data_IF_540107693850
#
_entry.id   IF_540107693850
#
_cell.length_a   1.000
_cell.length_b   1.000
_cell.length_c   1.000
_cell.angle_alpha   90.00
_cell.angle_beta   90.00
_cell.angle_gamma   90.00
#
_symmetry.space_group_name_H-M   'P 1'
#
loop_
_entity.id
_entity.type
_entity.pdbx_description
1 polymer ?
#
# COMPACT_ATOMS: atom_id res chain seq x y z
N UNK A 1 3.20 -23.45 0.58
CA UNK A 1 4.60 -22.69 1.23
C UNK A 1 5.71 -23.49 0.95
N UNK A 2 5.50 -24.61 1.39
CA UNK A 2 6.68 -25.34 1.86
C UNK A 2 7.74 -26.12 0.71
N UNK A 3 6.52 -26.29 -0.60
CA UNK A 3 6.94 -26.49 -2.15
C UNK A 3 7.76 -25.32 -2.59
N UNK A 4 7.12 -24.31 -2.74
CA UNK A 4 7.28 -23.42 -2.84
C UNK A 4 8.62 -22.70 -2.96
N UNK A 5 9.22 -23.01 -1.46
CA UNK A 5 11.06 -22.85 -0.55
C UNK A 5 11.69 -23.92 -0.73
N UNK A 6 11.27 -24.98 -1.43
CA UNK A 6 11.95 -26.22 -1.62
C UNK A 6 12.23 -26.19 -3.28
N UNK A 7 11.43 -25.20 -3.92
CA UNK A 7 12.17 -25.03 -5.44
C UNK A 7 11.67 -26.36 -6.04
N UNK A 8 10.85 -27.23 -5.71
CA UNK A 8 10.10 -28.14 -6.27
C UNK A 8 8.74 -28.14 -6.14
N UNK A 9 7.87 -27.56 -7.32
CA UNK A 9 6.65 -27.97 -7.52
C UNK A 9 6.22 -29.59 -7.28
N UNK A 10 6.15 -30.05 -6.58
CA UNK A 10 5.66 -31.67 -7.01
C UNK A 10 3.82 -31.13 -7.09
N UNK A 11 3.01 -31.97 -8.14
CA UNK A 11 1.59 -31.65 -8.32
C UNK A 11 0.78 -32.17 -7.48
N UNK A 12 1.84 -33.52 -6.22
CA UNK A 12 0.59 -34.05 -5.19
C UNK A 12 0.80 -33.27 -3.85
N UNK A 13 1.12 -32.07 -3.97
CA UNK A 13 1.95 -31.18 -2.62
C UNK A 13 1.98 -29.65 -2.97
N UNK A 14 1.33 -29.34 -4.12
CA UNK A 14 1.36 -27.78 -4.53
C UNK A 14 -0.47 -27.26 -4.19
N UNK A 15 -0.62 -26.55 -3.19
CA UNK A 15 -2.02 -25.86 -3.15
C UNK A 15 -2.12 -24.69 -3.63
N UNK A 16 -3.66 -24.52 -3.45
CA UNK A 16 -3.85 -22.86 -4.38
C UNK A 16 -3.25 -21.71 -3.63
N UNK A 17 -2.83 -21.78 -2.59
CA UNK A 17 -1.42 -20.71 -2.35
C UNK A 17 -0.37 -20.61 -3.05
N UNK A 18 0.21 -22.13 -3.48
CA UNK A 18 1.69 -21.93 -4.00
C UNK A 18 1.58 -21.37 -5.98
N UNK A 19 0.21 -21.61 -6.31
CA UNK A 19 0.24 -21.40 -7.41
C UNK A 19 0.12 -19.87 -7.44
N UNK A 20 -0.71 -19.23 -6.75
CA UNK A 20 -1.11 -17.77 -6.41
C UNK A 20 0.76 -17.31 -6.47
N UNK A 21 1.31 -17.59 -5.38
CA UNK A 21 2.86 -17.20 -5.36
C UNK A 21 3.83 -17.65 -6.89
N UNK A 22 3.54 -18.34 -7.69
CA UNK A 22 4.18 -18.75 -8.40
C UNK A 22 3.67 -17.66 -9.70
N UNK A 23 2.39 -17.42 -9.91
CA UNK A 23 2.02 -16.23 -10.49
C UNK A 23 2.44 -15.20 -10.05
N UNK A 24 2.74 -14.45 -8.98
CA UNK A 24 3.35 -13.32 -8.59
C UNK A 24 4.79 -12.75 -9.27
N UNK A 25 5.00 -13.51 -9.93
CA UNK A 25 6.50 -13.24 -11.01
C UNK A 25 6.25 -12.74 -12.37
N UNK A 26 5.31 -14.07 -12.85
CA UNK A 26 4.78 -13.31 -14.11
C UNK A 26 3.68 -11.80 -14.04
N UNK A 27 3.61 -12.06 -13.45
CA UNK A 27 2.45 -10.64 -12.89
C UNK A 27 3.37 -9.32 -12.88
N UNK A 28 4.23 -9.73 -12.06
CA UNK A 28 5.47 -8.42 -12.04
C UNK A 28 6.29 -8.14 -13.34
N UNK A 29 6.41 -9.10 -14.04
CA UNK A 29 7.25 -8.77 -14.96
C UNK A 29 5.98 -8.07 -15.97
N UNK A 30 4.81 -8.65 -16.21
CA UNK A 30 3.89 -8.13 -17.12
C UNK A 30 3.60 -6.46 -16.60
N UNK A 31 3.79 -6.15 -15.62
CA UNK A 31 3.71 -4.72 -14.86
C UNK A 31 4.88 -3.89 -15.42
N UNK A 32 6.01 -4.51 -15.59
CA UNK A 32 7.42 -4.34 -15.63
C UNK A 32 7.69 -3.93 -17.46
N UNK A 33 6.84 -4.96 -18.37
CA UNK A 33 6.82 -4.87 -19.74
C UNK A 33 5.87 -3.50 -20.41
N UNK A 34 4.92 -3.20 -19.34
CA UNK A 34 3.57 -2.30 -19.38
C UNK A 34 4.48 -1.04 -19.55
N UNK A 35 5.27 -1.00 -17.97
CA UNK A 35 5.88 0.42 -17.88
C UNK A 35 7.02 0.98 -18.69
N UNK A 36 8.26 -0.30 -19.47
CA UNK A 36 9.05 -0.17 -19.97
C UNK A 36 8.51 0.10 -21.56
N UNK A 37 7.10 0.06 -21.93
CA UNK A 37 6.81 0.61 -23.23
C UNK A 37 6.25 2.13 -23.21
N UNK A 38 6.05 2.51 -21.97
CA UNK A 38 5.54 4.23 -21.99
C UNK A 38 6.81 4.95 -21.10
N UNK A 39 8.31 4.29 -21.08
CA UNK A 39 9.13 4.91 -20.48
C UNK A 39 9.49 6.15 -21.00
N UNK A 40 9.21 6.92 -22.33
CA UNK A 40 9.49 8.09 -22.81
C UNK A 40 8.18 8.68 -22.09
N UNK A 41 7.23 8.82 -21.85
CA UNK A 41 6.42 9.55 -21.25
C UNK A 41 6.02 9.41 -19.86
N UNK A 42 6.97 8.23 -19.18
CA UNK A 42 6.95 8.58 -17.72
C UNK A 42 8.16 9.64 -17.42
N UNK A 43 9.16 9.48 -18.12
CA UNK A 43 10.62 10.37 -17.99
C UNK A 43 9.86 11.89 -18.08
N UNK A 44 9.36 11.58 -19.21
CA UNK A 44 8.52 13.34 -19.91
C UNK A 44 7.76 14.03 -18.66
N UNK A 45 7.33 12.96 -17.89
CA UNK A 45 6.24 13.63 -16.63
C UNK A 45 7.10 13.27 -15.07
N UNK A 46 8.45 13.14 -14.74
CA UNK A 46 9.04 12.51 -14.00
C UNK A 46 8.84 13.34 -13.12
N UNK A 47 8.59 14.83 -13.06
CA UNK A 47 8.15 15.93 -11.86
C UNK A 47 6.74 15.59 -11.29
N UNK A 48 6.09 15.36 -12.46
CA UNK A 48 4.63 15.31 -11.80
C UNK A 48 4.54 13.92 -11.04
N UNK A 49 5.22 12.48 -11.12
CA UNK A 49 5.18 11.62 -10.81
C UNK A 49 5.97 11.94 -9.32
N UNK A 50 7.28 12.70 -9.14
CA UNK A 50 7.99 12.47 -7.87
C UNK A 50 7.09 13.37 -7.07
N UNK A 51 6.05 14.38 -7.38
CA UNK A 51 5.35 14.94 -6.50
C UNK A 51 4.06 14.50 -6.21
N UNK A 52 3.54 13.38 -7.10
CA UNK A 52 2.26 12.65 -6.89
C UNK A 52 2.71 12.11 -5.75
N UNK A 53 4.04 11.23 -6.10
CA UNK A 53 4.78 10.25 -5.33
C UNK A 53 4.75 10.71 -3.12
N UNK A 54 5.63 11.55 -3.72
CA UNK A 54 5.77 12.40 -2.14
C UNK A 54 4.33 13.24 -1.51
N UNK A 55 3.16 13.49 -1.97
CA UNK A 55 2.26 13.45 -1.99
C UNK A 55 1.19 12.57 -1.35
N UNK A 56 1.15 11.85 -2.15
CA UNK A 56 0.60 10.70 -1.85
C UNK A 56 0.75 9.53 -0.74
N UNK A 57 2.23 9.49 -0.27
CA UNK A 57 2.87 8.59 0.54
C UNK A 57 2.64 9.60 2.37
N UNK A 58 3.12 10.81 2.30
CA UNK A 58 2.92 11.55 2.94
C UNK A 58 1.17 11.94 3.71
N UNK A 59 0.63 12.20 2.76
CA UNK A 59 -0.89 11.83 2.52
C UNK A 59 -1.72 10.89 2.75
N UNK A 60 -1.32 10.09 2.33
CA UNK A 60 -1.29 8.38 2.60
C UNK A 60 -1.13 7.94 4.38
N UNK A 61 -0.04 8.51 4.77
CA UNK A 61 0.35 7.72 6.17
C UNK A 61 -0.63 9.04 7.07
N UNK A 62 -0.49 10.03 6.94
CA UNK A 62 -1.23 11.07 7.94
C UNK A 62 -1.68 11.27 7.70
N UNK A 63 -2.62 11.91 6.18
CA UNK A 63 -4.23 11.78 5.94
C UNK A 63 -5.09 10.45 6.97
N UNK A 64 -4.49 9.43 6.79
CA UNK A 64 -4.98 8.00 7.05
C UNK A 64 -5.40 8.17 8.81
N UNK A 65 -4.05 8.38 9.20
CA UNK A 65 -3.93 8.27 10.80
C UNK A 65 -4.62 9.51 11.44
N UNK A 66 -4.77 10.64 10.84
CA UNK A 66 -6.19 11.70 10.88
C UNK A 66 -7.22 11.44 11.01
N UNK A 67 -7.29 10.70 10.13
CA UNK A 67 -8.70 10.01 9.58
C UNK A 67 -9.40 9.32 10.48
N UNK A 68 -8.58 8.51 10.93
CA UNK A 68 -8.81 7.37 11.94
C UNK A 68 -9.01 7.61 13.15
N UNK A 69 -8.30 8.65 13.50
CA UNK A 69 -8.41 9.67 14.71
C UNK A 69 -9.55 10.16 15.02
N UNK A 70 -9.99 10.90 13.79
CA UNK A 70 -11.21 11.65 13.74
C UNK A 70 -12.33 10.75 13.80
N UNK A 71 -12.58 9.97 13.38
CA UNK A 71 -13.55 8.83 13.27
C UNK A 71 -13.89 8.46 14.59
N UNK A 72 -12.53 8.11 15.60
CA UNK A 72 -12.19 7.77 16.60
C UNK A 72 -12.50 5.69 16.61
N UNK A 73 -11.95 5.65 15.68
CA UNK A 73 -11.98 3.84 15.29
C UNK A 73 -11.41 3.26 16.36
N UNK A 74 -12.45 2.35 16.75
CA UNK A 74 -12.47 1.44 17.61
C UNK A 74 -12.60 2.54 19.07
N UNK A 75 -13.06 3.21 19.37
CA UNK A 75 -13.06 4.38 20.79
C UNK A 75 -11.96 4.11 21.35
N UNK A 76 -12.28 3.98 22.81
CA UNK A 76 -10.94 4.00 23.70
C UNK A 76 -9.91 3.19 23.53
N UNK A 77 -10.11 1.77 23.11
CA UNK A 77 -9.41 0.32 23.03
C UNK A 77 -9.05 0.29 21.51
N UNK A 78 -9.39 1.16 20.52
CA UNK A 78 -8.86 1.18 19.26
C UNK A 78 -7.33 1.81 18.79
N UNK A 79 -6.45 1.68 19.89
CA UNK A 79 -4.79 2.27 19.43
C UNK A 79 -4.79 0.90 18.25
N UNK A 80 -4.84 -0.27 18.39
CA UNK A 80 -4.11 -0.84 17.47
C UNK A 80 -5.17 -1.27 16.07
N UNK A 81 -5.89 -0.75 16.33
CA UNK A 81 -6.72 -1.10 14.90
C UNK A 81 -6.50 0.23 14.32
N UNK A 82 -6.14 1.96 14.74
CA UNK A 82 -5.86 2.87 14.53
C UNK A 82 -4.79 2.72 13.63
N UNK A 83 -3.59 2.08 14.68
CA UNK A 83 -2.10 1.65 13.87
C UNK A 83 -2.33 0.85 12.56
N UNK A 84 -2.98 -0.04 12.67
CA UNK A 84 -3.18 -1.19 12.20
C UNK A 84 -3.67 -1.14 10.45
N UNK A 85 -4.72 0.31 10.50
CA UNK A 85 -5.28 0.79 9.31
C UNK A 85 -4.28 1.25 8.40
N UNK A 86 -3.22 2.42 9.26
CA UNK A 86 -2.24 3.46 8.32
C UNK A 86 -1.68 2.74 7.28
N UNK A 87 -1.26 1.69 7.53
CA UNK A 87 -0.58 0.74 6.23
C UNK A 87 -1.78 0.33 4.97
N UNK A 88 -2.72 0.76 5.23
CA UNK A 88 -3.74 0.07 4.62
C UNK A 88 -3.59 0.83 2.27
N UNK A 89 -2.60 1.57 2.19
CA UNK A 89 -2.57 2.02 0.89
C UNK A 89 -1.10 1.42 0.52
N UNK A 90 -0.20 0.67 1.04
CA UNK A 90 0.97 -0.41 0.26
C UNK A 90 0.29 -1.82 0.07
N UNK A 91 1.24 -2.45 -0.77
CA UNK A 91 1.28 -4.01 -0.61
C UNK A 91 0.90 -4.50 0.58
N UNK A 92 0.80 -5.92 0.81
CA UNK A 92 0.33 -6.75 2.15
C UNK A 92 1.89 -6.91 2.52
N UNK A 93 2.89 -7.33 1.85
CA UNK A 93 4.01 -7.59 2.36
C UNK A 93 4.85 -6.36 3.30
N UNK A 94 4.82 -4.89 2.85
CA UNK A 94 5.18 -4.34 2.85
C UNK A 94 4.19 -3.70 4.94
N UNK A 95 3.04 -3.60 4.23
CA UNK A 95 1.74 -3.54 4.93
C UNK A 95 2.31 -4.29 6.53
N UNK A 96 2.67 -5.63 6.55
CA UNK A 96 3.23 -6.33 7.55
C UNK A 96 4.26 -5.61 8.36
N UNK A 97 5.68 -5.09 7.29
CA UNK A 97 6.62 -4.64 7.81
C UNK A 97 6.35 -3.08 8.58
N UNK A 98 5.30 -2.06 7.83
CA UNK A 98 5.14 -1.01 8.49
C UNK A 98 4.21 -0.74 10.15
N UNK A 99 3.77 -2.29 9.64
CA UNK A 99 2.71 -2.29 10.62
C UNK A 99 3.16 -2.79 11.98
N UNK A 100 4.40 -3.93 12.01
CA UNK A 100 4.93 -4.20 13.13
C UNK A 100 5.93 -2.95 13.44
N UNK A 101 6.33 -1.91 12.70
CA UNK A 101 7.22 -0.75 13.14
C UNK A 101 6.72 0.11 13.83
N UNK A 102 5.24 0.23 13.54
CA UNK A 102 4.16 1.08 13.80
C UNK A 102 2.98 1.06 15.70
N UNK A 103 3.35 -0.71 15.68
CA UNK A 103 2.88 -1.43 17.13
C UNK A 103 1.36 -1.83 16.53
N UNK A 104 1.13 -1.82 15.02
CA UNK A 104 -0.54 -2.67 15.05
C UNK A 104 -0.53 -3.96 14.56
N UNK A 105 -1.44 -4.54 14.72
CA UNK A 105 -2.26 -5.72 14.13
C UNK A 105 -1.59 -6.35 13.09
N UNK A 106 -0.88 -7.25 12.61
CA UNK A 106 -0.73 -7.69 11.33
C UNK A 106 -1.71 -8.05 10.68
N UNK A 107 -2.63 -9.21 11.25
CA UNK A 107 -4.00 -9.54 10.48
C UNK A 107 -4.79 -8.54 10.40
N UNK A 108 -5.05 -7.54 11.03
CA UNK A 108 -5.91 -6.11 10.42
C UNK A 108 -5.19 -5.94 9.63
N UNK A 109 -4.45 -4.99 9.51
CA UNK A 109 -3.41 -4.56 8.87
C UNK A 109 -3.89 -4.98 7.48
N UNK A 110 -3.60 -6.50 7.24
CA UNK A 110 -3.68 -7.41 5.94
C UNK A 110 -5.47 -7.13 5.47
N UNK A 111 -6.33 -7.14 6.47
CA UNK A 111 -7.79 -7.02 6.02
C UNK A 111 -7.70 -5.88 5.55
N UNK A 112 -7.37 -4.73 5.82
CA UNK A 112 -7.02 -3.19 5.76
C UNK A 112 -6.56 -3.29 4.52
N UNK A 113 -6.05 -3.42 3.82
CA UNK A 113 -5.19 -3.52 2.55
C UNK A 113 -5.89 -4.37 1.64
N UNK A 114 -6.63 -5.26 1.56
CA UNK A 114 -7.69 -6.13 1.13
C UNK A 114 -8.89 -5.40 0.66
N UNK A 115 -9.05 -4.71 1.72
CA UNK A 115 -10.83 -3.78 1.80
C UNK A 115 -10.23 -2.41 1.12
N UNK A 116 -9.25 -2.18 1.07
CA UNK A 116 -9.10 -0.94 0.44
C UNK A 116 -8.75 -0.91 -1.31
N UNK A 117 -8.48 -2.51 -1.44
CA UNK A 117 -7.85 -2.93 -2.58
C UNK A 117 -9.39 -3.10 -3.50
N UNK A 118 -10.03 -3.84 -3.17
CA UNK A 118 -11.32 -4.40 -3.30
C UNK A 118 -12.30 -2.55 -3.41
N UNK A 119 -12.21 -1.76 -2.78
CA UNK A 119 -13.40 -0.92 -2.98
C UNK A 119 -12.32 0.14 -3.91
N UNK A 120 -11.36 0.15 -3.93
CA UNK A 120 -10.41 0.89 -4.91
C UNK A 120 -10.64 0.51 -6.40
N UNK A 121 -10.51 -1.13 -6.46
CA UNK A 121 -10.92 -1.50 -7.66
C UNK A 121 -11.98 -1.68 -8.50
N UNK A 122 -13.29 -1.60 -7.44
CA UNK A 122 -14.94 -1.70 -7.71
C UNK A 122 -15.28 0.06 -8.40
N UNK A 123 -14.77 1.23 -7.31
CA UNK A 123 -15.39 2.28 -7.47
C UNK A 123 -14.32 3.15 -7.68
N UNK A 124 -13.22 2.80 -8.00
CA UNK A 124 -12.33 4.31 -7.83
C UNK A 124 -12.53 4.69 -9.50
N UNK A 125 -12.34 3.94 -10.51
CA UNK A 125 -12.55 4.31 -11.60
C UNK A 125 -13.96 5.10 -11.77
N UNK A 126 -15.02 4.58 -11.16
CA UNK A 126 -16.27 5.80 -11.29
C UNK A 126 -16.26 6.90 -10.53
N UNK A 127 -15.12 6.89 -10.04
CA UNK A 127 -15.54 8.14 -9.01
C UNK A 127 -14.90 8.86 -9.93
N UNK A 128 -13.48 8.71 -10.26
CA UNK A 128 -12.84 9.43 -11.13
C UNK A 128 -13.35 9.95 -11.90
N UNK A 129 -14.43 9.17 -13.30
CA UNK A 129 -15.27 9.92 -14.17
C UNK A 129 -16.21 10.49 -13.69
N UNK A 130 -16.60 10.45 -12.67
CA UNK A 130 -17.60 11.49 -12.06
C UNK A 130 -17.08 12.52 -11.46
N UNK A 131 -15.77 12.63 -11.13
CA UNK A 131 -15.38 14.14 -10.53
C UNK A 131 -14.63 14.95 -11.99
N UNK A 132 -14.08 13.85 -13.19
CA UNK A 132 -14.17 14.15 -14.47
C UNK A 132 -12.66 14.36 -14.59
N UNK A 133 -12.20 13.67 -13.61
CA UNK A 133 -10.72 13.25 -14.03
C UNK A 133 -10.78 12.34 -15.55
N UNK A 134 -9.76 13.13 -16.49
CA UNK A 134 -9.59 12.54 -17.58
C UNK A 134 -8.72 12.14 -18.44
N UNK A 135 -7.61 12.66 -17.73
CA UNK A 135 -5.71 12.27 -18.20
C UNK A 135 -5.77 11.28 -17.26
N UNK A 136 -4.93 10.56 -18.18
CA UNK A 136 -4.39 9.24 -18.23
C UNK A 136 -3.31 8.85 -16.89
N UNK A 137 -2.46 10.10 -16.70
CA UNK A 137 -1.34 10.16 -16.23
C UNK A 137 -1.91 10.54 -14.37
N UNK A 138 -3.16 11.54 -14.43
CA UNK A 138 -3.68 11.34 -13.07
C UNK A 138 -4.40 10.37 -12.71
N UNK A 139 -5.51 9.66 -13.28
CA UNK A 139 -5.85 8.39 -13.25
C UNK A 139 -5.02 7.16 -12.55
N UNK A 140 -3.89 7.23 -13.50
CA UNK A 140 -2.93 6.07 -13.00
C UNK A 140 -2.29 6.19 -11.29
N UNK A 141 -2.07 7.83 -11.78
CA UNK A 141 -1.16 8.09 -10.05
C UNK A 141 -2.31 7.82 -8.72
N UNK A 142 -3.25 8.27 -9.55
CA UNK A 142 -4.28 8.41 -8.05
C UNK A 142 -4.99 6.99 -7.95
N UNK A 143 -5.23 6.11 -9.00
CA UNK A 143 -5.91 4.95 -8.42
C UNK A 143 -4.48 4.03 -7.88
N UNK A 144 -3.33 4.05 -8.56
CA UNK A 144 -1.95 3.49 -8.27
C UNK A 144 -1.84 3.67 -6.56
N UNK A 145 -1.99 4.92 -6.43
CA UNK A 145 -0.97 5.77 -5.40
C UNK A 145 -2.54 5.10 -3.80
N UNK A 146 -3.77 4.87 -4.09
CA UNK A 146 -4.73 4.62 -3.16
C UNK A 146 -5.38 3.38 -2.97
N UNK A 147 -5.14 2.60 -4.07
CA UNK A 147 -5.99 1.17 -4.31
C UNK A 147 -5.30 -0.05 -4.58
N UNK A 148 -4.04 -0.39 -4.08
CA UNK A 148 -3.03 -1.33 -4.16
C UNK A 148 -3.33 -2.06 -5.76
N UNK A 149 -2.73 -3.21 -6.13
CA UNK A 149 -2.99 -4.28 -6.88
C UNK A 149 -3.88 -4.00 -7.72
N UNK A 150 -5.14 -4.35 -6.94
CA UNK A 150 -6.82 -4.13 -7.21
C UNK A 150 -7.42 -3.35 -7.94
N UNK A 151 -6.74 -2.04 -7.81
CA UNK A 151 -6.69 -0.92 -8.21
C UNK A 151 -5.90 -0.92 -9.34
N UNK A 152 -5.14 -0.87 -9.61
CA UNK A 152 -4.30 -1.13 -10.52
C UNK A 152 -4.52 -1.90 -11.94
N UNK A 153 -5.08 -2.87 -11.59
CA UNK A 153 -5.67 -4.37 -12.52
C UNK A 153 -6.93 -3.53 -13.15
N UNK A 154 -7.85 -3.00 -12.41
CA UNK A 154 -8.95 -2.27 -12.68
C UNK A 154 -8.79 -1.21 -14.10
N UNK A 155 -7.62 -0.95 -14.31
CA UNK A 155 -7.03 0.60 -15.01
C UNK A 155 -6.08 -0.79 -16.26
N UNK A 156 -6.60 -1.68 -16.77
CA UNK A 156 -6.13 -2.95 -17.67
C UNK A 156 -6.55 -2.12 -19.03
N UNK A 157 -7.62 -2.36 -19.36
CA UNK A 157 -8.46 -1.70 -20.35
C UNK A 157 -7.50 -0.37 -20.70
N UNK A 158 -7.48 0.93 -19.95
CA UNK A 158 -6.71 2.25 -19.78
C UNK A 158 -5.34 2.01 -20.53
N UNK A 159 -5.08 1.53 -21.26
CA UNK A 159 -3.29 0.99 -21.67
C UNK A 159 -2.40 2.65 -21.64
N UNK A 160 -3.10 3.84 -21.18
CA UNK A 160 -2.31 4.55 -21.53
C UNK A 160 -2.33 5.35 -19.53
N UNK A 161 -3.06 4.85 -18.96
CA UNK A 161 -3.36 4.77 -17.07
C UNK A 161 -2.59 4.33 -16.60
N UNK A 162 -2.61 2.58 -17.05
CA UNK A 162 -2.16 1.41 -16.25
C UNK A 162 -0.65 1.45 -15.75
N UNK A 163 0.22 1.87 -16.93
CA UNK A 163 1.37 2.27 -16.46
C UNK A 163 1.81 2.64 -15.16
N UNK A 164 1.13 3.97 -15.64
CA UNK A 164 1.31 5.49 -14.14
C UNK A 164 1.01 4.69 -12.71
N UNK A 165 -0.07 3.63 -12.85
CA UNK A 165 -0.59 3.20 -11.90
C UNK A 165 0.49 2.00 -11.02
N UNK A 166 0.76 1.56 -11.73
CA UNK A 166 1.81 0.36 -11.88
C UNK A 166 2.87 1.25 -10.85
N UNK A 167 3.31 2.28 -11.43
CA UNK A 167 4.48 2.64 -10.97
C UNK A 167 4.22 3.16 -9.51
N UNK A 168 3.59 4.18 -9.47
CA UNK A 168 2.83 4.69 -8.74
C UNK A 168 2.31 3.68 -7.11
N UNK A 169 1.75 2.61 -7.08
CA UNK A 169 1.86 1.72 -6.48
C UNK A 169 2.94 1.59 -6.42
N UNK A 170 4.07 0.83 -6.88
CA UNK A 170 5.32 -0.03 -6.16
C UNK A 170 5.94 1.49 -5.71
N UNK A 171 6.18 2.94 -6.14
CA UNK A 171 6.80 3.39 -5.51
C UNK A 171 6.61 4.43 -4.62
N UNK A 172 4.90 4.27 -3.92
CA UNK A 172 4.50 5.08 -2.96
C UNK A 172 4.47 4.21 -1.85
N UNK A 173 4.54 2.87 -2.22
CA UNK A 173 4.31 1.59 -1.09
C UNK A 173 5.97 1.37 -0.65
N UNK A 174 6.96 2.00 -1.49
CA UNK A 174 8.58 1.91 -1.09
C UNK A 174 8.82 2.93 -0.52
N UNK A 175 8.67 4.38 -1.03
CA UNK A 175 8.50 5.67 0.06
C UNK A 175 7.90 5.19 1.52
N UNK A 176 6.29 5.02 1.29
CA UNK A 176 5.99 5.03 2.69
C UNK A 176 6.61 3.94 3.52
N UNK A 177 6.77 3.14 3.41
CA UNK A 177 7.88 2.24 4.02
C UNK A 177 8.64 2.89 4.70
N UNK A 178 9.96 3.35 3.56
CA UNK A 178 10.93 3.75 4.02
C UNK A 178 11.03 5.14 4.65
N UNK A 179 10.11 6.14 4.71
CA UNK A 179 9.43 6.84 5.66
C UNK A 179 9.22 6.53 7.24
N UNK A 180 8.34 5.32 7.09
CA UNK A 180 8.18 5.16 8.34
C UNK A 180 9.29 3.93 8.90
N UNK A 181 10.18 3.61 8.36
CA UNK A 181 11.88 3.40 9.28
C UNK A 181 12.29 4.12 9.59
N UNK A 182 12.08 5.51 9.35
CA UNK A 182 13.13 6.58 9.98
C UNK A 182 12.16 6.90 11.40
N UNK A 183 13.04 6.83 12.71
CA UNK A 183 12.05 6.71 14.01
C UNK A 183 10.93 8.26 14.20
N UNK A 184 11.77 9.04 13.79
CA UNK A 184 10.80 10.37 14.12
C UNK A 184 9.78 10.79 13.45
N UNK A 185 9.71 10.05 11.98
CA UNK A 185 8.51 9.99 11.50
C UNK A 185 7.26 9.22 11.76
N UNK A 186 7.75 8.07 12.16
CA UNK A 186 6.97 6.50 12.90
C UNK A 186 6.53 7.11 13.75
N UNK A 187 7.03 8.11 15.07
CA UNK A 187 6.89 8.56 16.09
C UNK A 187 5.65 9.81 15.79
N UNK A 188 5.82 10.43 14.27
CA UNK A 188 4.88 11.46 14.69
C UNK A 188 3.45 10.88 13.59
N UNK A 189 3.79 9.88 12.82
CA UNK A 189 2.92 9.35 12.97
C UNK A 189 1.37 8.45 13.56
N UNK A 190 2.27 7.73 14.52
CA UNK A 190 1.63 7.24 16.10
C UNK A 190 0.94 7.95 16.40
N UNK A 191 1.43 9.14 17.02
CA UNK A 191 1.08 10.11 17.68
C UNK A 191 -0.29 10.67 17.08
N UNK A 192 -0.18 11.39 16.34
CA UNK A 192 -1.38 11.52 14.93
C UNK A 192 -2.32 10.49 15.09
N UNK A 193 -2.04 9.30 14.79
CA UNK A 193 -2.70 8.00 15.02
C UNK A 193 -3.74 7.95 16.65
N UNK A 194 -3.19 8.81 17.08
CA UNK A 194 -3.59 8.82 19.10
C UNK A 194 -3.03 7.80 19.78
N UNK A 195 -1.54 7.03 19.90
CA UNK A 195 -1.39 6.11 19.85
C UNK A 195 0.23 7.27 20.94
N UNK A 196 0.92 6.32 21.97
CA UNK A 196 1.96 6.68 22.26
C UNK A 196 3.17 6.49 21.77
N UNK A 197 4.20 6.86 21.71
CA UNK A 197 5.27 7.21 21.34
C UNK A 197 6.03 5.67 20.67
N UNK A 198 6.50 5.03 19.70
CA UNK A 198 7.43 3.64 19.44
C UNK A 198 8.03 3.61 20.71
N UNK A 199 8.79 5.07 21.09
CA UNK A 199 10.37 4.50 21.93
C UNK A 199 9.49 4.33 23.32
N UNK A 200 8.14 5.03 23.42
CA UNK A 200 7.77 4.91 24.65
C UNK A 200 7.22 3.30 25.01
N UNK A 201 6.76 2.65 24.15
CA UNK A 201 6.48 1.54 24.03
C UNK A 201 7.26 0.06 24.11
N UNK A 202 8.75 0.34 23.83
CA UNK A 202 9.57 -0.04 23.66
C UNK A 202 10.21 -0.25 25.74
N UNK A 203 10.59 1.18 25.56
CA UNK A 203 10.84 1.39 26.93
C UNK A 203 10.06 0.09 28.05
N UNK A 204 8.86 0.15 28.03
CA UNK A 204 7.61 -0.11 29.12
C UNK A 204 7.67 -1.77 28.26
N UNK A 205 7.91 -2.26 27.37
CA UNK A 205 8.30 -3.57 27.02
C UNK A 205 9.45 -4.36 27.61
N UNK A 206 10.66 -3.21 27.54
CA UNK A 206 11.94 -3.93 28.18
C UNK A 206 12.06 -3.49 29.95
N UNK A 207 11.17 -2.84 30.71
CA UNK A 207 11.19 -3.19 32.05
C UNK A 207 10.35 -3.85 32.55
N UNK A 208 8.87 -4.68 31.84
CA UNK A 208 8.26 -5.58 32.04
C UNK A 208 8.19 -7.09 32.19
N UNK A 209 9.84 -7.48 31.68
CA UNK A 209 10.78 -8.53 32.17
C UNK A 209 11.95 -8.26 33.15
#
# INVERSE_FOLDING_TARGET
LRSYRAGTLKPAETGAGDILIFLLGPSVVSMATAMYSRKKLMVENLLVILVSLFVSSLGGLFGTAAFVRLINLGGKAGKILRLSTVSRNVTTALAIVMTEILGGDVSIASCMVVLTGIIGGSFGRQVLDKVGVKDPISRGLGIGSSSIGLGVASLISEKDAFPFAAISMALVAALSTTLVSIPALANAVVKVAGGESVVQAAAEAATSE
#
